data_IF_275004769817
#
_entry.id   IF_275004769817
#
_cell.length_a   1.000
_cell.length_b   1.000
_cell.length_c   1.000
_cell.angle_alpha   90.00
_cell.angle_beta   90.00
_cell.angle_gamma   90.00
#
_symmetry.space_group_name_H-M   'P 1'
#
loop_
_entity.id
_entity.type
_entity.pdbx_description
1 polymer ?
#
# COMPACT_ATOMS: atom_id res chain seq x y z
N UNK A 1 -2.23 24.36 13.55
CA UNK A 1 -2.55 23.61 14.93
C UNK A 1 -2.60 21.74 14.54
N UNK A 2 -2.34 21.25 15.80
CA UNK A 2 -1.90 19.78 15.41
C UNK A 2 -3.26 19.20 16.96
N UNK A 3 -3.75 17.94 16.86
CA UNK A 3 -4.50 17.20 17.50
C UNK A 3 -3.23 15.71 17.85
N UNK A 4 -3.35 15.98 19.57
CA UNK A 4 -3.01 14.72 19.49
C UNK A 4 -3.43 13.51 20.11
N UNK A 5 -4.08 12.44 19.97
CA UNK A 5 -4.59 11.37 21.03
C UNK A 5 -3.94 10.42 21.84
N UNK A 6 -3.39 10.23 23.03
CA UNK A 6 -2.23 9.51 23.32
C UNK A 6 -2.91 8.93 24.32
N UNK A 7 -3.34 7.54 23.39
CA UNK A 7 -4.35 6.28 23.84
C UNK A 7 -3.86 5.28 23.29
N UNK A 8 -4.59 4.65 24.02
CA UNK A 8 -4.15 2.67 23.41
C UNK A 8 -5.17 2.89 22.37
N UNK A 9 -5.80 3.40 21.88
CA UNK A 9 -6.82 2.71 20.98
C UNK A 9 -7.42 4.37 20.64
N UNK A 10 -7.75 4.39 19.20
CA UNK A 10 -8.31 5.76 18.51
C UNK A 10 -9.54 4.75 17.43
N UNK A 11 -10.74 4.67 17.57
CA UNK A 11 -11.75 3.78 16.93
C UNK A 11 -12.66 4.59 16.38
N UNK A 12 -12.34 4.15 14.87
CA UNK A 12 -13.44 5.30 13.73
C UNK A 12 -14.44 4.25 13.49
N UNK A 13 -15.75 3.97 13.82
CA UNK A 13 -16.87 3.13 13.53
C UNK A 13 -17.39 3.13 11.95
N UNK A 14 -17.04 4.12 11.14
CA UNK A 14 -17.77 3.73 10.10
C UNK A 14 -16.27 4.41 9.01
N UNK A 15 -16.19 5.54 8.10
CA UNK A 15 -15.08 6.54 7.46
C UNK A 15 -14.16 7.17 8.16
N UNK A 16 -12.77 6.49 8.12
CA UNK A 16 -12.06 7.44 8.05
C UNK A 16 -11.43 8.15 6.59
N UNK A 17 -11.14 9.27 6.70
CA UNK A 17 -10.99 10.12 5.39
C UNK A 17 -9.65 10.86 5.87
N UNK A 18 -8.59 10.93 4.99
CA UNK A 18 -6.73 11.58 5.72
C UNK A 18 -6.82 11.97 4.21
N UNK A 19 -6.42 13.02 3.79
CA UNK A 19 -5.23 13.23 3.22
C UNK A 19 -3.80 12.53 2.48
N UNK A 20 -3.22 12.37 3.59
CA UNK A 20 -2.12 11.42 4.37
C UNK A 20 -2.21 10.59 5.15
N UNK A 21 -1.67 9.70 5.14
CA UNK A 21 -1.47 7.77 6.15
C UNK A 21 -0.22 7.96 6.30
N UNK A 22 0.54 7.70 7.68
CA UNK A 22 1.50 7.50 7.79
C UNK A 22 1.25 6.48 9.22
N UNK A 23 1.96 5.01 8.81
CA UNK A 23 1.85 4.44 10.19
C UNK A 23 3.28 3.91 10.19
N UNK A 24 3.69 4.37 11.69
CA UNK A 24 5.05 4.02 12.22
C UNK A 24 5.59 2.82 12.61
N UNK A 25 4.60 2.00 13.07
CA UNK A 25 4.78 0.36 13.29
C UNK A 25 4.31 -0.80 12.09
N UNK A 26 3.03 -1.74 12.81
CA UNK A 26 2.33 -2.33 12.39
C UNK A 26 0.90 -2.43 11.80
N UNK A 27 -0.09 -2.67 11.17
CA UNK A 27 -1.37 -2.51 10.84
C UNK A 27 -1.76 -3.96 10.05
N UNK A 28 -3.30 -3.69 9.99
CA UNK A 28 -3.63 -4.96 9.55
C UNK A 28 -4.99 -4.07 8.32
N UNK A 29 -5.26 -4.36 7.32
CA UNK A 29 -6.51 -4.12 6.23
C UNK A 29 -6.97 -5.38 6.28
N UNK A 30 -8.50 -5.30 6.08
CA UNK A 30 -9.28 -6.13 5.21
C UNK A 30 -10.19 -5.44 5.21
N UNK A 31 -10.57 -6.28 3.67
CA UNK A 31 -11.31 -6.30 2.69
C UNK A 31 -11.58 -5.67 1.53
N UNK A 32 -11.70 -5.32 0.26
CA UNK A 32 -11.18 -4.43 -0.72
C UNK A 32 -10.42 -3.17 -0.50
N UNK A 33 -9.26 -2.98 -0.81
CA UNK A 33 -8.94 -1.89 -0.72
C UNK A 33 -7.77 -1.42 -2.18
N UNK A 34 -8.68 -0.16 -3.02
CA UNK A 34 -8.41 0.15 -4.70
C UNK A 34 -7.56 1.60 -4.09
N UNK A 35 -6.51 1.33 -4.94
CA UNK A 35 -5.36 2.19 -4.61
C UNK A 35 -4.92 3.28 -5.99
N UNK A 36 -5.16 4.04 -6.42
CA UNK A 36 -5.19 4.81 -7.97
C UNK A 36 -4.32 6.48 -7.37
N UNK A 37 -4.07 6.90 -8.68
CA UNK A 37 -3.37 8.10 -8.45
C UNK A 37 -1.93 8.18 -8.37
N UNK A 38 -1.07 6.83 -7.93
CA UNK A 38 0.04 6.92 -7.78
C UNK A 38 0.78 5.68 -7.71
N UNK A 39 1.81 5.29 -7.38
CA UNK A 39 2.75 4.12 -6.60
C UNK A 39 2.23 3.69 -5.69
N UNK A 40 1.69 2.36 -5.61
CA UNK A 40 1.75 1.76 -4.09
C UNK A 40 3.04 0.79 -3.80
N UNK A 41 4.07 1.11 -3.49
CA UNK A 41 4.74 0.42 -2.98
C UNK A 41 5.91 -0.19 -1.92
N UNK A 42 6.15 -1.43 -2.07
CA UNK A 42 6.93 -2.47 -1.06
C UNK A 42 7.86 -2.24 -0.76
N UNK A 43 9.16 -1.95 0.35
CA UNK A 43 10.15 -2.20 0.02
C UNK A 43 10.78 -1.85 -1.26
N UNK A 44 10.35 -0.56 -1.79
CA UNK A 44 10.46 -0.28 -2.81
C UNK A 44 10.02 -0.67 -4.39
N UNK A 45 9.55 -1.79 -4.17
CA UNK A 45 8.84 -2.87 -4.95
C UNK A 45 7.33 -1.93 -5.51
N UNK A 46 7.14 -1.38 -6.68
CA UNK A 46 5.91 -1.08 -7.07
C UNK A 46 4.62 -2.26 -7.60
N UNK A 47 3.72 -2.11 -6.75
CA UNK A 47 3.18 -3.35 -6.75
C UNK A 47 2.26 -3.27 -8.38
N UNK A 48 1.81 -2.15 -9.20
CA UNK A 48 1.23 -2.19 -10.23
C UNK A 48 2.16 -2.63 -11.05
N UNK A 49 3.45 -2.46 -11.13
CA UNK A 49 4.63 -2.56 -12.18
C UNK A 49 5.81 -3.14 -11.99
N UNK A 50 5.64 -4.21 -10.83
CA UNK A 50 7.31 -5.18 -10.79
C UNK A 50 7.56 -6.12 -11.72
N UNK A 51 8.46 -6.37 -11.80
CA UNK A 51 8.99 -7.07 -12.82
C UNK A 51 9.95 -8.31 -12.04
N UNK A 52 9.73 -9.44 -12.41
CA UNK A 52 10.95 -10.43 -11.69
C UNK A 52 12.15 -10.94 -12.90
N UNK A 53 13.03 -10.88 -12.48
CA UNK A 53 13.89 -11.44 -12.97
C UNK A 53 14.54 -12.87 -13.34
N UNK A 54 15.24 -13.20 -13.58
CA UNK A 54 16.16 -14.28 -13.34
C UNK A 54 15.00 -15.86 -14.01
N UNK A 55 13.88 -15.37 -14.72
CA UNK A 55 12.74 -16.28 -15.29
C UNK A 55 13.39 -16.47 -16.89
N UNK A 56 13.44 -17.33 -17.29
CA UNK A 56 13.65 -17.63 -18.79
C UNK A 56 12.82 -17.30 -19.37
N UNK A 57 12.52 -16.07 -20.10
CA UNK A 57 11.85 -15.97 -20.56
C UNK A 57 12.11 -16.52 -22.08
N UNK A 58 10.66 -17.14 -22.66
CA UNK A 58 10.71 -16.72 -24.04
C UNK A 58 10.46 -15.48 -24.46
N UNK A 59 11.81 -15.18 -24.98
CA UNK A 59 12.42 -13.84 -25.40
C UNK A 59 11.78 -12.60 -24.42
N UNK A 60 11.08 -12.73 -23.87
CA UNK A 60 11.03 -11.24 -22.98
C UNK A 60 10.70 -11.79 -21.14
N UNK A 61 11.00 -10.68 -20.89
CA UNK A 61 10.50 -10.43 -19.43
C UNK A 61 8.93 -11.12 -18.62
N UNK A 62 9.05 -12.13 -17.57
CA UNK A 62 7.72 -11.80 -17.04
C UNK A 62 6.56 -10.96 -17.16
N UNK A 63 6.16 -10.70 -18.02
CA UNK A 63 5.45 -9.61 -18.23
C UNK A 63 4.93 -8.72 -16.79
N UNK A 64 4.43 -7.58 -16.95
CA UNK A 64 3.94 -6.62 -15.77
C UNK A 64 2.49 -7.43 -15.31
N UNK A 65 2.25 -7.11 -14.08
CA UNK A 65 1.02 -7.44 -13.35
C UNK A 65 -0.15 -7.36 -14.10
N UNK A 66 -1.36 -8.67 -14.37
CA UNK A 66 -1.87 -8.83 -15.64
C UNK A 66 -3.27 -8.26 -14.90
#
# INVERSE_FOLDING_TARGET
VSVTLDTPVVECTNLLRTATLDVTKEGKMSGNITHSGGNFTSNGITVHTHKHGGVKGGSDSTGGPQ
#
